data_IF_681038066777
#
_entry.id   IF_681038066777
#
_cell.length_a   1.000
_cell.length_b   1.000
_cell.length_c   1.000
_cell.angle_alpha   90.00
_cell.angle_beta   90.00
_cell.angle_gamma   90.00
#
_symmetry.space_group_name_H-M   'P 1'
#
loop_
_entity.id
_entity.type
_entity.pdbx_description
1 polymer ?
#
# COMPACT_ATOMS: atom_id res chain seq x y z
N UNK A 1 29.94 -5.75 4.73
CA UNK A 1 29.10 -4.99 5.64
C UNK A 1 28.06 -4.73 5.37
N UNK A 2 26.55 -6.13 5.83
CA UNK A 2 25.48 -6.31 5.23
C UNK A 2 24.78 -4.91 6.02
N UNK A 3 24.35 -3.89 4.89
CA UNK A 3 23.41 -3.34 5.24
C UNK A 3 21.82 -3.62 5.72
N UNK A 4 21.66 -2.76 7.16
CA UNK A 4 19.94 -3.34 7.50
C UNK A 4 19.12 -3.49 6.42
N UNK A 5 18.97 -4.96 5.43
CA UNK A 5 18.25 -4.98 4.59
C UNK A 5 16.80 -4.47 4.47
N UNK A 6 16.07 -3.93 5.62
CA UNK A 6 14.31 -3.34 5.92
C UNK A 6 14.37 -2.05 6.16
N UNK A 7 15.77 -1.33 6.67
CA UNK A 7 15.79 -0.32 6.62
C UNK A 7 15.49 0.57 5.77
N UNK A 8 16.84 0.48 4.18
CA UNK A 8 16.46 1.30 3.32
C UNK A 8 15.59 1.26 2.41
N UNK A 9 14.81 0.12 2.72
CA UNK A 9 14.08 -1.11 2.14
C UNK A 9 12.22 -0.03 2.06
N UNK A 10 12.22 -0.47 3.38
CA UNK A 10 10.98 0.21 3.60
C UNK A 10 10.92 2.15 3.73
N UNK A 11 12.10 2.69 3.91
CA UNK A 11 12.44 4.28 3.97
C UNK A 11 12.07 4.60 2.37
N UNK A 12 12.44 3.75 1.53
CA UNK A 12 12.47 4.20 0.18
C UNK A 12 10.71 3.60 0.06
N UNK A 13 10.23 2.83 0.53
CA UNK A 13 8.54 2.57 0.01
C UNK A 13 7.94 3.85 0.60
N UNK A 14 8.14 4.13 1.87
CA UNK A 14 7.52 5.66 2.51
C UNK A 14 7.52 6.77 2.06
N UNK A 15 9.12 6.79 1.19
CA UNK A 15 9.56 8.29 0.37
C UNK A 15 8.54 8.48 -0.62
N UNK A 16 8.35 7.15 -1.20
CA UNK A 16 7.36 7.21 -2.54
C UNK A 16 5.97 7.19 -2.13
N UNK A 17 5.52 6.60 -0.88
CA UNK A 17 4.30 6.79 -0.54
C UNK A 17 4.21 8.53 -0.27
N UNK A 18 5.10 9.07 0.49
CA UNK A 18 4.67 10.41 0.74
C UNK A 18 4.54 11.63 -0.32
N UNK A 19 5.57 10.92 -1.31
CA UNK A 19 5.53 11.87 -2.61
C UNK A 19 4.36 11.79 -3.13
N UNK A 20 3.25 10.66 -3.40
CA UNK A 20 2.59 10.60 -3.91
C UNK A 20 1.20 10.80 -3.44
N UNK A 21 1.14 10.68 -2.04
CA UNK A 21 -0.15 10.44 -1.16
C UNK A 21 -0.91 12.10 -0.98
N UNK A 22 -2.06 11.87 -1.58
CA UNK A 22 -3.37 13.26 -1.52
C UNK A 22 -3.61 13.86 -0.20
N UNK A 23 -3.35 13.01 0.73
CA UNK A 23 -3.78 12.81 2.05
C UNK A 23 -3.12 14.10 3.02
N UNK A 24 -1.69 14.86 2.69
CA UNK A 24 -1.25 15.53 3.10
C UNK A 24 0.24 16.47 2.46
N UNK A 25 0.06 18.12 2.68
CA UNK A 25 1.22 18.30 2.15
C UNK A 25 2.42 18.11 2.38
N UNK A 26 3.43 17.33 1.46
CA UNK A 26 4.23 16.92 1.72
C UNK A 26 5.55 17.22 0.76
N UNK A 27 5.16 18.90 0.27
CA UNK A 27 6.34 19.71 -0.55
C UNK A 27 7.51 19.96 0.28
N UNK A 28 7.49 20.31 1.54
CA UNK A 28 8.20 20.77 2.89
C UNK A 28 9.24 19.37 2.88
N UNK A 29 8.82 17.96 2.61
CA UNK A 29 9.78 16.80 2.42
C UNK A 29 10.73 16.92 1.55
N UNK A 30 10.38 17.31 0.09
CA UNK A 30 11.51 17.18 -1.18
C UNK A 30 11.53 18.76 -1.72
N UNK A 31 10.99 19.74 -1.37
CA UNK A 31 11.48 21.00 -2.04
C UNK A 31 12.74 21.42 -1.79
N UNK A 32 13.40 20.97 -1.08
CA UNK A 32 15.12 21.17 -0.78
C UNK A 32 16.21 19.83 -1.68
N UNK A 33 15.36 19.07 -1.98
CA UNK A 33 15.68 17.77 -2.77
C UNK A 33 15.89 18.04 -4.17
N UNK A 34 17.42 17.43 -4.64
CA UNK A 34 17.22 17.32 -6.36
C UNK A 34 15.77 17.30 -7.30
N UNK A 35 15.09 16.52 -6.51
CA UNK A 35 13.76 15.72 -7.61
C UNK A 35 12.94 17.48 -7.73
N UNK A 36 13.17 18.11 -7.21
CA UNK A 36 12.04 19.42 -6.95
C UNK A 36 12.91 20.42 -7.99
N UNK A 37 13.47 20.20 -8.83
CA UNK A 37 13.58 20.82 -9.78
C UNK A 37 13.82 19.77 -11.35
N UNK A 38 13.02 18.78 -11.25
CA UNK A 38 12.73 18.22 -12.26
C UNK A 38 11.28 18.69 -13.16
N UNK A 39 11.15 18.95 -14.06
CA UNK A 39 9.41 19.47 -14.68
C UNK A 39 8.20 18.90 -14.05
N UNK A 40 8.36 17.21 -13.76
CA UNK A 40 7.36 16.39 -13.33
C UNK A 40 6.68 16.20 -11.69
N UNK A 41 7.85 17.41 -11.02
CA UNK A 41 7.97 17.31 -9.88
C UNK A 41 6.60 17.71 -9.06
N UNK A 42 5.89 19.18 -9.49
CA UNK A 42 4.39 19.23 -9.26
C UNK A 42 3.94 18.10 -9.78
N UNK A 43 3.73 17.96 -10.74
CA UNK A 43 2.14 16.54 -12.14
C UNK A 43 1.77 15.30 -11.15
N UNK A 44 3.27 15.29 -9.94
CA UNK A 44 2.62 14.20 -9.25
C UNK A 44 2.26 13.94 -7.50
N UNK A 45 3.34 15.24 -7.32
CA UNK A 45 3.50 15.60 -5.70
C UNK A 45 1.43 15.87 -5.35
N UNK A 46 1.68 14.91 -4.18
CA UNK A 46 0.44 14.63 -3.07
C UNK A 46 -1.11 14.62 -4.29
N UNK A 47 -1.14 14.05 -5.03
CA UNK A 47 -1.86 13.79 -5.96
C UNK A 47 -3.09 12.48 -5.83
N UNK A 48 -2.64 11.27 -5.36
CA UNK A 48 -2.93 9.92 -5.59
C UNK A 48 -3.15 9.11 -4.11
N UNK A 49 -4.34 9.06 -3.68
CA UNK A 49 -4.73 7.90 -2.40
C UNK A 49 -4.19 6.75 -2.38
N UNK A 50 -3.28 6.63 -1.59
CA UNK A 50 -2.33 5.33 -1.40
C UNK A 50 -2.42 4.41 -0.59
N UNK A 51 -3.00 3.05 -1.42
CA UNK A 51 -2.78 2.26 -0.08
C UNK A 51 -1.66 1.47 0.04
N UNK A 52 -0.92 1.63 1.11
CA UNK A 52 0.69 0.92 1.45
C UNK A 52 -0.07 -0.23 2.18
N UNK A 53 1.12 -1.61 1.58
CA UNK A 53 0.71 -2.74 2.44
C UNK A 53 2.52 -2.93 2.80
N UNK A 54 2.29 -3.34 4.01
CA UNK A 54 3.54 -3.62 4.58
C UNK A 54 3.45 -5.51 4.86
N UNK A 55 3.49 -6.17 3.42
CA UNK A 55 3.55 -7.90 3.75
C UNK A 55 3.98 -8.33 4.78
N UNK A 56 4.73 -7.88 5.41
CA UNK A 56 5.88 -8.65 6.70
C UNK A 56 4.74 -8.31 8.12
N UNK A 57 4.52 -7.23 8.79
CA UNK A 57 3.07 -6.58 9.30
C UNK A 57 2.24 -7.70 9.22
N UNK A 58 1.78 -8.24 8.33
CA UNK A 58 0.38 -8.49 8.21
C UNK A 58 0.64 -10.46 8.85
N UNK A 59 2.11 -10.72 7.88
CA UNK A 59 2.76 -11.93 8.39
C UNK A 59 2.73 -12.18 9.96
N UNK A 60 3.53 -11.78 10.28
CA UNK A 60 3.94 -11.57 12.26
C UNK A 60 2.53 -11.52 12.90
N UNK A 61 1.58 -10.50 12.64
CA UNK A 61 -0.07 -10.82 13.59
C UNK A 61 -0.66 -12.21 13.60
N UNK A 62 -0.18 -13.14 13.10
CA UNK A 62 -1.11 -14.08 12.71
C UNK A 62 -0.35 -15.57 12.77
N UNK A 63 -0.26 -16.13 13.80
CA UNK A 63 0.42 -17.42 13.88
C UNK A 63 -0.29 -18.48 13.64
N UNK A 64 -1.40 -18.54 12.82
CA UNK A 64 -2.21 -19.35 12.94
C UNK A 64 -2.51 -19.08 10.62
N UNK A 65 -2.51 -20.57 10.52
CA UNK A 65 -2.88 -20.65 8.90
C UNK A 65 -4.19 -19.98 8.08
N UNK A 66 -3.82 -18.84 8.50
CA UNK A 66 -4.71 -17.36 7.79
C UNK A 66 -4.35 -17.21 6.03
N UNK A 67 -5.45 -17.14 5.68
CA UNK A 67 -5.73 -16.82 4.32
C UNK A 67 -5.81 -15.25 4.36
N UNK A 68 -4.35 -15.03 3.99
CA UNK A 68 -3.61 -13.24 4.34
C UNK A 68 -3.95 -12.27 3.40
N UNK A 69 -4.83 -12.70 2.23
CA UNK A 69 -5.34 -12.26 1.28
C UNK A 69 -6.52 -11.93 1.60
N UNK A 70 -7.43 -12.47 1.60
CA UNK A 70 -8.75 -12.46 2.38
C UNK A 70 -8.72 -11.56 3.86
N UNK A 71 -7.61 -11.42 4.83
CA UNK A 71 -7.39 -10.51 5.51
C UNK A 71 -7.06 -9.42 5.15
N UNK A 72 -6.09 -9.14 4.23
CA UNK A 72 -5.74 -7.87 3.59
C UNK A 72 -6.88 -6.85 2.67
N UNK A 73 -8.07 -8.00 2.09
CA UNK A 73 -8.47 -7.08 1.29
C UNK A 73 -9.88 -6.89 2.40
N UNK A 74 -10.40 -7.38 3.22
CA UNK A 74 -11.06 -7.13 4.78
C UNK A 74 -10.33 -5.67 5.33
N UNK A 75 -9.13 -5.49 5.59
CA UNK A 75 -8.40 -4.30 6.02
C UNK A 75 -8.53 -3.13 5.35
N UNK A 76 -8.11 -3.33 3.87
CA UNK A 76 -8.06 -2.32 2.67
C UNK A 76 -9.50 -1.74 2.90
N UNK A 77 -10.77 -2.51 2.24
CA UNK A 77 -11.90 -2.58 2.56
C UNK A 77 -12.52 -1.44 3.61
N UNK A 78 -12.03 -2.04 4.97
CA UNK A 78 -12.23 -1.05 6.06
C UNK A 78 -12.09 0.36 5.63
N UNK A 79 -10.42 0.37 5.48
CA UNK A 79 -9.50 1.61 5.27
C UNK A 79 -10.60 3.08 4.16
N UNK A 80 -11.03 2.00 3.61
CA UNK A 80 -11.56 2.67 2.44
C UNK A 80 -12.77 2.88 2.50
N UNK A 81 -13.77 2.13 3.34
CA UNK A 81 -14.90 2.53 4.01
C UNK A 81 -15.34 3.86 4.64
N UNK A 82 -14.11 3.76 5.47
CA UNK A 82 -13.74 5.02 6.73
C UNK A 82 -13.32 6.49 5.91
N UNK A 83 -12.50 6.40 4.75
CA UNK A 83 -12.38 7.22 3.73
C UNK A 83 -12.92 7.51 2.66
N UNK A 84 -13.87 6.43 2.62
CA UNK A 84 -15.05 7.40 1.62
C UNK A 84 -16.52 7.08 2.62
N UNK A 85 -17.09 7.15 3.62
CA UNK A 85 -18.64 6.94 3.93
C UNK A 85 -19.66 7.63 3.29
N UNK A 86 -19.59 8.56 2.59
CA UNK A 86 -20.61 9.07 1.53
C UNK A 86 -20.73 8.22 0.14
N UNK A 87 -20.03 7.25 -0.12
CA UNK A 87 -19.28 6.81 -1.50
C UNK A 87 -20.60 5.19 -1.45
N UNK A 88 -19.36 4.92 -0.37
CA UNK A 88 -19.85 2.90 0.29
C UNK A 88 -20.44 2.66 1.52
N UNK A 89 -20.95 1.75 1.65
CA UNK A 89 -21.88 1.59 2.85
C UNK A 89 -21.57 -0.26 3.00
N UNK A 90 -21.88 -0.54 4.28
CA UNK A 90 -21.43 -1.33 5.04
C UNK A 90 -21.90 -3.01 4.05
N UNK A 91 -22.53 -2.50 3.10
CA UNK A 91 -23.19 -3.47 2.17
C UNK A 91 -22.21 -3.79 1.35
N UNK A 92 -20.99 -3.26 0.93
CA UNK A 92 -20.23 -3.13 -0.16
C UNK A 92 -18.96 -3.74 0.38
N UNK A 93 -19.16 -5.33 -0.16
CA UNK A 93 -18.01 -6.46 1.07
C UNK A 93 -17.00 -6.44 -0.43
N UNK A 94 -16.95 -6.13 -1.80
CA UNK A 94 -15.60 -6.87 -2.48
C UNK A 94 -14.94 -5.45 -3.31
N UNK A 95 -14.17 -5.88 -2.49
CA UNK A 95 -13.18 -4.38 -2.69
C UNK A 95 -13.07 -3.76 -4.22
N UNK A 96 -12.95 -5.10 -4.94
CA UNK A 96 -12.32 -4.40 -6.65
C UNK A 96 -14.44 -3.73 -7.14
N UNK A 97 -15.12 -3.56 -6.58
CA UNK A 97 -15.97 -2.89 -6.69
C UNK A 97 -16.21 -2.16 -6.23
N UNK A 98 -15.98 -1.69 -4.92
CA UNK A 98 -15.93 -0.85 -3.56
C UNK A 98 -14.79 0.71 -4.65
N UNK A 99 -13.46 -0.09 -4.88
CA UNK A 99 -12.78 0.78 -5.53
C UNK A 99 -13.20 1.35 -7.06
N UNK A 100 -14.03 0.68 -7.99
CA UNK A 100 -14.45 1.26 -8.91
C UNK A 100 -15.72 2.40 -8.45
N UNK A 101 -16.55 1.23 -7.68
CA UNK A 101 -17.94 2.54 -7.23
C UNK A 101 -17.17 3.99 -6.46
N UNK A 102 -15.91 3.86 -6.09
CA UNK A 102 -14.88 5.33 -5.66
C UNK A 102 -14.88 5.99 -6.80
N UNK A 103 -14.03 5.64 -7.48
CA UNK A 103 -13.30 5.81 -8.80
C UNK A 103 -14.44 6.87 -9.89
N UNK A 104 -15.66 5.82 -10.13
CA UNK A 104 -16.76 6.26 -10.87
C UNK A 104 -16.80 8.05 -10.40
N UNK A 105 -17.65 8.76 -9.39
CA UNK A 105 -17.76 9.98 -9.19
C UNK A 105 -16.66 10.59 -8.39
N UNK A 106 -15.88 9.95 -8.13
CA UNK A 106 -14.30 10.89 -8.01
C UNK A 106 -13.17 11.35 -8.79
N UNK A 107 -13.30 10.27 -9.70
CA UNK A 107 -11.78 9.88 -10.73
C UNK A 107 -10.32 9.76 -10.22
N UNK A 108 -10.72 9.23 -8.77
CA UNK A 108 -9.58 8.96 -8.23
C UNK A 108 -8.84 7.84 -8.59
N UNK A 109 -7.41 7.88 -9.04
CA UNK A 109 -6.94 6.69 -9.29
C UNK A 109 -5.88 6.19 -8.21
N UNK A 110 -6.30 5.30 -7.90
CA UNK A 110 -5.59 4.69 -6.52
C UNK A 110 -3.78 3.79 -6.73
N UNK A 111 -3.20 4.71 -6.10
CA UNK A 111 -1.98 3.71 -6.25
C UNK A 111 -1.60 2.63 -5.21
N UNK A 112 -1.14 1.57 -5.40
CA UNK A 112 -1.32 0.17 -4.36
C UNK A 112 0.82 0.38 -4.14
N UNK A 113 1.21 0.55 -2.69
CA UNK A 113 2.56 -0.13 -2.76
C UNK A 113 2.78 -1.08 -1.58
N UNK A 114 3.25 -2.12 -2.46
CA UNK A 114 3.36 -3.52 -1.62
C UNK A 114 4.55 -3.19 -0.94
N UNK A 115 5.30 -3.74 0.18
CA UNK A 115 5.92 -3.65 0.62
C UNK A 115 6.58 -5.25 1.53
N UNK A 116 7.91 -5.50 1.86
CA UNK A 116 8.23 -6.38 2.19
C UNK A 116 7.66 -8.09 1.19
N UNK A 117 6.84 -7.99 0.13
CA UNK A 117 6.41 -8.87 -0.54
C UNK A 117 7.26 -10.57 -0.58
N UNK A 118 8.51 -10.18 -0.20
CA UNK A 118 9.21 -11.61 0.04
C UNK A 118 9.01 -12.40 1.65
N UNK A 119 7.89 -10.96 2.28
CA UNK A 119 7.57 -12.29 3.48
C UNK A 119 6.70 -13.29 3.32
N UNK A 120 6.05 -12.96 2.54
CA UNK A 120 4.92 -14.66 1.80
C UNK A 120 5.74 -15.48 1.87
N UNK A 121 6.66 -15.55 1.78
CA UNK A 121 7.67 -17.13 1.12
C UNK A 121 8.78 -17.50 2.18
N UNK A 122 9.17 -16.43 3.10
CA UNK A 122 9.83 -16.84 3.93
C UNK A 122 8.83 -17.47 5.20
N UNK A 123 7.53 -16.68 6.09
CA UNK A 123 7.10 -17.80 6.35
C UNK A 123 5.90 -18.65 5.90
N UNK A 124 5.58 -18.75 4.43
CA UNK A 124 4.84 -20.18 4.32
C UNK A 124 5.87 -21.04 4.09
N UNK A 125 5.84 -22.46 5.07
CA UNK A 125 7.08 -23.22 4.77
C UNK A 125 6.94 -23.83 3.01
N UNK A 126 8.54 -23.64 2.41
CA UNK A 126 8.23 -24.34 1.08
C UNK A 126 7.83 -25.63 1.41
N UNK A 127 6.67 -25.94 0.03
CA UNK A 127 6.66 -27.02 -0.51
C UNK A 127 6.84 -27.51 -1.45
N UNK A 128 8.66 -27.47 -1.00
CA UNK A 128 9.01 -27.79 -2.12
C UNK A 128 10.02 -29.42 -1.21
N UNK A 129 9.31 -30.30 -0.87
CA UNK A 129 9.86 -31.28 -0.90
C UNK A 129 8.75 -32.37 -1.34
N UNK A 130 8.95 -32.61 -2.54
CA UNK A 130 8.53 -34.01 -2.93
C UNK A 130 8.57 -33.92 -4.65
N UNK A 131 9.73 -33.93 -5.38
CA UNK A 131 10.22 -34.19 -6.50
C UNK A 131 11.71 -35.37 -6.34
N UNK A 132 10.91 -36.86 -5.82
CA UNK A 132 11.78 -37.81 -6.39
C UNK A 132 10.84 -39.44 -6.87
#
# INVERSE_FOLDING_TARGET
>A
MSHPRRFVKSMAANMIAAYYDESCDSRPLFEDLKIANEPSFEEHLNKYPIVKIDVSGFMTMKRKKVNIANNLELYILKDLKESYPEILTEEDTILALSLLKVFKPTNKQFVFIIDEWDAIFRELPNSDTEQK
#
